data_IF_392133094900
#
_entry.id   IF_392133094900
#
_cell.length_a   1.000
_cell.length_b   1.000
_cell.length_c   1.000
_cell.angle_alpha   90.00
_cell.angle_beta   90.00
_cell.angle_gamma   90.00
#
_symmetry.space_group_name_H-M   'P 1'
#
loop_
_entity.id
_entity.type
_entity.pdbx_description
1 polymer ?
#
# COMPACT_ATOMS: atom_id res chain seq x y z
N UNK A 1 -16.61 -16.33 11.80
CA UNK A 1 -16.26 -15.44 10.49
C UNK A 1 -14.71 -14.71 11.24
N UNK A 2 -13.35 -15.40 10.55
CA UNK A 2 -12.38 -15.09 10.28
C UNK A 2 -11.73 -13.62 9.83
N UNK A 3 -11.97 -12.34 10.38
CA UNK A 3 -11.70 -11.11 9.75
C UNK A 3 -10.29 -10.67 9.80
N UNK A 4 -9.71 -9.72 9.13
CA UNK A 4 -8.56 -9.45 9.19
C UNK A 4 -8.28 -8.07 7.84
N UNK A 5 -7.37 -7.23 8.19
CA UNK A 5 -7.30 -6.17 7.37
C UNK A 5 -6.15 -5.58 7.94
N UNK A 6 -5.41 -4.51 6.65
CA UNK A 6 -4.53 -3.68 6.61
C UNK A 6 -4.10 -2.46 6.21
N UNK A 7 -3.35 -1.45 6.80
CA UNK A 7 -3.52 -0.29 5.97
C UNK A 7 -2.05 0.16 6.79
N UNK A 8 -1.11 0.92 5.59
CA UNK A 8 0.23 1.55 5.75
C UNK A 8 1.00 0.05 6.61
N UNK A 9 1.18 0.62 7.82
CA UNK A 9 2.22 -0.44 8.66
C UNK A 9 1.26 -1.33 9.54
N UNK A 10 0.02 -1.20 9.66
CA UNK A 10 -0.83 -1.23 10.47
C UNK A 10 -1.99 -2.85 10.10
N UNK A 11 -1.89 -3.96 11.03
CA UNK A 11 -2.63 -4.77 10.57
C UNK A 11 -3.73 -5.18 11.83
N UNK A 12 -5.01 -5.80 11.84
CA UNK A 12 -5.71 -6.00 12.72
C UNK A 12 -6.84 -7.08 12.49
N UNK A 13 -6.81 -8.25 13.41
CA UNK A 13 -7.32 -9.23 13.12
C UNK A 13 -8.66 -9.99 14.25
N UNK A 14 -9.79 -10.36 13.91
CA UNK A 14 -10.81 -10.75 15.24
C UNK A 14 -11.41 -11.82 14.27
N UNK A 15 -11.88 -12.50 15.72
CA UNK A 15 -13.03 -13.61 15.19
C UNK A 15 -14.43 -13.26 15.39
N UNK A 16 -15.27 -13.12 14.26
CA UNK A 16 -16.50 -12.79 15.02
C UNK A 16 -17.26 -13.84 15.20
N UNK A 17 -18.57 -13.31 15.59
CA UNK A 17 -19.48 -14.76 15.74
C UNK A 17 -19.30 -16.24 15.72
N UNK A 18 -18.35 -16.57 16.91
CA UNK A 18 -17.90 -17.39 16.97
C UNK A 18 -18.89 -18.85 18.03
N UNK A 19 -19.10 -17.90 18.89
CA UNK A 19 -19.73 -18.39 20.32
C UNK A 19 -21.05 -17.35 20.33
N UNK A 20 -22.06 -17.58 21.34
CA UNK A 20 -22.98 -16.88 21.62
C UNK A 20 -22.55 -15.47 22.51
N UNK A 21 -21.52 -15.49 23.13
CA UNK A 21 -21.27 -14.42 23.56
C UNK A 21 -20.43 -13.60 22.67
N UNK A 22 -19.76 -13.77 21.69
CA UNK A 22 -18.75 -13.04 20.52
C UNK A 22 -19.47 -12.52 19.93
N UNK A 23 -18.89 -11.23 19.47
CA UNK A 23 -19.71 -10.23 18.81
C UNK A 23 -19.86 -10.68 17.49
N UNK A 24 -20.92 -10.10 16.59
CA UNK A 24 -20.71 -9.83 15.09
C UNK A 24 -20.49 -8.81 15.12
N UNK A 25 -19.71 -8.43 13.38
CA UNK A 25 -19.32 -7.18 13.08
C UNK A 25 -20.26 -5.98 13.26
N UNK A 26 -21.52 -6.13 13.17
CA UNK A 26 -22.52 -4.99 13.37
C UNK A 26 -23.20 -4.55 15.06
N UNK A 27 -22.38 -5.83 15.60
CA UNK A 27 -22.33 -5.12 16.99
C UNK A 27 -21.49 -4.47 17.62
N UNK A 28 -20.58 -4.40 16.87
CA UNK A 28 -19.38 -2.87 16.85
C UNK A 28 -19.49 -1.87 16.17
N UNK A 29 -20.11 -1.86 14.98
CA UNK A 29 -20.17 -1.17 14.11
C UNK A 29 -21.53 -1.27 13.42
N UNK A 30 -22.88 -0.83 14.10
CA UNK A 30 -24.48 -0.81 13.64
C UNK A 30 -24.53 0.04 12.83
N UNK A 31 -23.88 1.08 12.07
CA UNK A 31 -24.45 2.24 10.95
C UNK A 31 -22.80 1.82 10.32
N UNK A 32 -22.67 1.74 9.25
CA UNK A 32 -21.95 1.81 8.07
C UNK A 32 -21.48 3.38 8.19
N UNK A 33 -20.03 3.21 7.90
CA UNK A 33 -19.51 4.72 7.98
C UNK A 33 -20.01 5.92 6.26
N UNK A 34 -19.83 7.02 6.65
CA UNK A 34 -20.26 7.95 5.70
C UNK A 34 -19.74 7.43 3.98
N UNK A 35 -20.06 7.38 2.97
CA UNK A 35 -19.56 7.13 1.82
C UNK A 35 -18.05 8.44 1.76
N UNK A 36 -16.45 7.82 1.22
CA UNK A 36 -15.88 8.51 1.12
C UNK A 36 -15.12 9.07 2.25
N UNK A 37 -15.45 8.93 3.45
CA UNK A 37 -15.05 8.96 4.58
C UNK A 37 -13.99 7.67 5.19
N UNK A 38 -13.61 6.44 4.70
CA UNK A 38 -13.23 5.64 4.83
C UNK A 38 -11.53 5.78 3.52
N UNK A 39 -10.48 5.97 3.80
CA UNK A 39 -9.07 5.71 3.03
C UNK A 39 -9.35 3.91 2.39
N UNK A 40 -8.72 3.79 1.02
CA UNK A 40 -8.76 2.74 0.80
C UNK A 40 -7.38 2.56 0.93
N UNK A 41 -7.12 0.94 0.63
CA UNK A 41 -5.50 0.62 0.40
C UNK A 41 -4.98 1.13 -0.94
N UNK A 42 -5.76 1.61 -1.94
CA UNK A 42 -5.62 2.57 -3.48
C UNK A 42 -5.05 3.98 -2.89
N UNK A 43 -5.63 4.04 -1.72
CA UNK A 43 -5.32 5.66 -1.54
C UNK A 43 -4.65 6.27 -0.17
N UNK A 44 -4.10 5.47 0.45
CA UNK A 44 -3.30 4.93 1.46
C UNK A 44 -2.30 4.65 1.55
N UNK A 45 -2.37 3.18 1.01
CA UNK A 45 -1.18 2.36 0.60
C UNK A 45 -1.11 1.23 1.79
N UNK A 46 0.14 0.20 2.06
CA UNK A 46 0.05 -0.43 2.73
C UNK A 46 1.22 -1.72 2.44
N UNK A 47 2.28 -2.03 3.39
CA UNK A 47 2.95 -3.04 3.27
C UNK A 47 2.82 -3.98 2.96
N UNK A 48 3.46 -4.76 1.75
CA UNK A 48 2.56 -6.03 1.02
C UNK A 48 3.34 -7.23 2.63
N UNK A 49 3.93 -7.06 3.29
CA UNK A 49 4.06 -8.18 4.53
C UNK A 49 3.21 -8.46 5.55
N UNK A 50 2.80 -6.85 5.57
CA UNK A 50 1.61 -6.58 6.84
C UNK A 50 0.35 -7.28 6.83
N UNK A 51 -0.40 -7.37 5.20
CA UNK A 51 -1.32 -8.47 4.69
C UNK A 51 -0.91 -9.75 4.83
N UNK A 52 0.13 -9.96 4.57
CA UNK A 52 1.03 -11.60 4.78
C UNK A 52 1.32 -11.80 6.11
N UNK A 53 1.54 -11.58 6.60
CA UNK A 53 1.14 -11.63 8.79
C UNK A 53 0.27 -11.74 8.99
N UNK A 54 -0.99 -10.61 8.69
CA UNK A 54 -1.95 -11.11 9.42
C UNK A 54 -3.17 -12.42 8.53
N UNK A 55 -2.63 -12.32 7.23
CA UNK A 55 -3.27 -13.60 6.58
C UNK A 55 -2.97 -14.70 6.65
N UNK A 56 -1.56 -14.66 7.33
CA UNK A 56 -0.91 -16.40 8.30
C UNK A 56 -1.76 -16.62 9.65
N UNK A 57 -2.01 -15.13 10.59
CA UNK A 57 -2.58 -15.31 11.90
C UNK A 57 -4.12 -16.25 11.17
N UNK A 58 -4.81 -15.15 10.47
CA UNK A 58 -6.11 -15.65 9.88
C UNK A 58 -6.56 -17.08 9.34
N UNK A 59 -4.98 -17.52 8.88
CA UNK A 59 -5.02 -19.41 8.48
C UNK A 59 -5.20 -20.12 9.86
N UNK A 60 -4.16 -19.69 10.84
CA UNK A 60 -3.74 -20.16 12.00
C UNK A 60 -5.22 -20.42 12.63
N UNK A 61 -6.34 -19.03 13.20
CA UNK A 61 -7.42 -19.18 13.31
C UNK A 61 -8.61 -20.29 12.90
N UNK A 62 -8.73 -20.02 11.63
CA UNK A 62 -9.22 -21.04 10.57
C UNK A 62 -9.03 -22.60 10.32
N UNK A 63 -7.70 -22.62 10.78
CA UNK A 63 -7.66 -24.32 11.24
C UNK A 63 -7.64 -24.61 12.56
N UNK A 64 -7.68 -23.55 13.94
CA UNK A 64 -8.37 -24.17 15.08
C UNK A 64 -9.45 -24.34 14.96
N UNK A 65 -10.49 -23.67 14.53
CA UNK A 65 -11.88 -23.68 14.17
C UNK A 65 -12.49 -24.83 13.66
N UNK A 66 -11.75 -25.24 12.59
CA UNK A 66 -12.05 -26.49 11.64
C UNK A 66 -11.30 -27.53 12.42
N UNK A 67 -10.34 -27.47 13.32
CA UNK A 67 -10.07 -28.86 14.05
C UNK A 67 -10.72 -29.12 15.65
N UNK A 68 -12.04 -28.23 15.53
CA UNK A 68 -12.82 -28.06 16.80
C UNK A 68 -12.13 -26.77 18.19
N UNK A 69 -10.64 -26.40 17.96
CA UNK A 69 -10.27 -26.04 19.26
C UNK A 69 -10.59 -24.15 18.82
N UNK A 70 -10.92 -24.04 20.05
CA UNK A 70 -11.29 -22.40 20.35
C UNK A 70 -10.58 -21.22 19.91
N UNK A 71 -10.80 -20.40 18.62
CA UNK A 71 -9.85 -19.03 18.38
C UNK A 71 -9.47 -18.37 19.28
N UNK A 72 -7.93 -18.38 19.12
CA UNK A 72 -7.50 -17.34 20.30
C UNK A 72 -8.18 -15.60 20.05
N UNK A 73 -8.64 -15.38 19.50
CA UNK A 73 -9.54 -14.01 18.92
C UNK A 73 -10.83 -14.04 18.99
N UNK A 74 -11.74 -15.26 19.16
CA UNK A 74 -12.93 -14.78 19.35
C UNK A 74 -13.25 -13.34 20.82
N UNK A 75 -13.91 -12.47 20.17
CA UNK A 75 -14.06 -11.63 21.30
C UNK A 75 -12.95 -10.32 21.84
N UNK A 76 -11.91 -10.94 20.79
CA UNK A 76 -10.53 -10.02 21.04
C UNK A 76 -10.26 -9.16 19.76
N UNK A 77 -10.01 -8.33 19.61
CA UNK A 77 -9.26 -7.82 18.57
C UNK A 77 -7.67 -7.76 18.65
N UNK A 78 -7.06 -8.12 17.56
CA UNK A 78 -5.84 -8.29 17.79
C UNK A 78 -5.51 -7.22 16.79
N UNK A 79 -4.39 -6.05 17.33
CA UNK A 79 -3.86 -4.93 16.70
C UNK A 79 -2.23 -5.32 16.36
N UNK A 80 -1.72 -5.39 15.01
CA UNK A 80 -0.47 -5.13 14.98
C UNK A 80 0.32 -3.88 14.27
N UNK A 81 1.20 -3.64 15.17
CA UNK A 81 2.35 -2.39 14.74
C UNK A 81 2.96 -2.86 13.95
N UNK A 82 3.51 -2.98 12.69
CA UNK A 82 4.49 -2.82 11.96
C UNK A 82 6.13 -2.15 12.34
N UNK A 83 5.95 -1.01 12.65
CA UNK A 83 6.67 -0.39 13.18
C UNK A 83 7.39 -1.10 14.17
N UNK A 84 6.44 -0.86 15.12
CA UNK A 84 7.17 -1.05 16.91
C UNK A 84 7.27 -2.67 16.39
N UNK A 85 6.70 -3.74 15.88
CA UNK A 85 6.36 -4.76 16.00
C UNK A 85 5.64 -5.23 16.72
N UNK A 86 4.80 -4.62 17.80
CA UNK A 86 4.18 -4.77 18.76
C UNK A 86 2.98 -5.63 18.06
N UNK A 87 2.49 -6.74 19.21
CA UNK A 87 0.87 -6.85 19.21
C UNK A 87 0.62 -6.52 20.41
N UNK A 88 -1.05 -5.68 20.11
CA UNK A 88 -1.64 -5.50 21.12
C UNK A 88 -3.42 -6.06 20.98
N UNK A 89 -3.98 -6.95 22.08
CA UNK A 89 -4.90 -7.16 22.22
C UNK A 89 -5.99 -5.95 23.25
N UNK A 90 -7.18 -5.81 22.35
CA UNK A 90 -8.16 -5.58 23.01
C UNK A 90 -9.73 -5.94 23.41
N UNK A 91 -10.58 -6.34 24.47
CA UNK A 91 -11.54 -7.05 24.20
C UNK A 91 -12.27 -6.31 23.61
N UNK A 92 -12.87 -7.04 22.88
CA UNK A 92 -14.48 -6.45 22.36
C UNK A 92 -15.48 -6.67 23.54
N UNK A 93 -16.45 -5.76 22.82
CA UNK A 93 -17.67 -5.74 23.75
C UNK A 93 -18.25 -6.75 23.38
N UNK A 94 -18.97 -7.64 24.16
CA UNK A 94 -19.73 -9.02 23.68
C UNK A 94 -21.29 -8.54 22.83
N UNK A 95 -21.61 -10.21 22.15
CA UNK A 95 -22.98 -9.81 21.48
C UNK A 95 -23.62 -9.02 21.99
N UNK A 96 -24.68 -8.37 21.46
CA UNK A 96 -25.84 -7.51 22.06
C UNK A 96 -27.22 -8.01 21.45
N UNK A 97 -27.92 -8.11 22.62
CA UNK A 97 -29.06 -8.86 22.06
C UNK A 97 -30.44 -8.26 21.51
N UNK A 98 -29.95 -7.08 20.72
CA UNK A 98 -30.54 -5.94 20.66
C UNK A 98 -30.08 -5.81 18.63
N UNK A 99 -29.26 -6.42 18.73
CA UNK A 99 -28.40 -6.50 17.60
C UNK A 99 -29.17 -7.04 16.05
N UNK A 100 -29.45 -6.06 15.31
CA UNK A 100 -29.90 -6.16 13.75
C UNK A 100 -29.99 -7.42 12.96
N UNK A 101 -28.55 -7.96 13.38
CA UNK A 101 -27.79 -9.17 12.76
C UNK A 101 -28.30 -10.51 13.45
N UNK A 102 -27.48 -10.55 14.62
CA UNK A 102 -27.58 -11.67 15.57
C UNK A 102 -28.17 -11.49 17.13
N UNK A 103 -29.10 -10.23 17.34
CA UNK A 103 -29.85 -10.53 18.07
C UNK A 103 -30.72 -11.27 18.22
N UNK A 104 -31.31 -11.66 19.19
CA UNK A 104 -32.93 -12.36 20.06
C UNK A 104 -33.71 -12.14 18.81
N UNK A 105 -34.02 -11.15 18.27
CA UNK A 105 -34.96 -10.52 17.48
C UNK A 105 -34.45 -9.91 16.09
N UNK A 106 -33.83 -10.76 15.01
CA UNK A 106 -33.22 -9.99 14.16
C UNK A 106 -33.92 -9.34 12.89
N UNK A 107 -33.61 -8.29 12.47
CA UNK A 107 -34.40 -7.62 11.25
C UNK A 107 -34.03 -7.76 10.31
N UNK A 108 -32.50 -8.33 9.74
CA UNK A 108 -32.01 -8.93 8.66
C UNK A 108 -32.09 -10.00 8.56
N UNK A 109 -32.96 -10.55 7.57
CA UNK A 109 -32.93 -11.97 7.76
C UNK A 109 -32.78 -12.94 6.41
N UNK A 110 -33.10 -12.03 5.83
CA UNK A 110 -32.99 -13.04 4.22
C UNK A 110 -32.60 -12.14 2.99
N UNK A 111 -32.50 -10.68 3.20
CA UNK A 111 -32.29 -9.80 2.08
C UNK A 111 -30.95 -9.17 2.57
N UNK A 112 -29.73 -10.05 1.89
CA UNK A 112 -28.52 -9.47 1.69
C UNK A 112 -28.88 -7.78 1.77
N UNK A 113 -28.58 -7.00 2.39
CA UNK A 113 -28.74 -5.73 1.57
C UNK A 113 -27.55 -5.73 0.77
N UNK A 114 -28.08 -4.96 -0.43
CA UNK A 114 -27.01 -4.68 -1.34
C UNK A 114 -26.21 -3.56 -1.14
N UNK A 115 -25.11 -4.28 -0.74
CA UNK A 115 -24.03 -3.04 -0.43
C UNK A 115 -23.64 -1.97 -0.81
N UNK A 116 -23.54 -2.34 -2.07
CA UNK A 116 -23.43 -1.79 -3.15
C UNK A 116 -24.45 -0.13 -3.57
N UNK A 117 -25.86 -0.97 -3.39
CA UNK A 117 -27.25 -0.02 -3.24
C UNK A 117 -27.10 0.80 -1.76
N UNK A 118 -26.87 0.39 -1.10
CA UNK A 118 -26.62 0.89 0.32
C UNK A 118 -25.64 1.59 0.57
N UNK A 119 -24.53 1.28 0.52
CA UNK A 119 -22.97 1.89 0.78
C UNK A 119 -22.50 3.09 -0.61
N UNK A 120 -23.26 2.89 -1.86
CA UNK A 120 -22.61 3.42 -3.32
C UNK A 120 -21.46 2.53 -3.83
N UNK A 121 -21.42 1.52 -3.25
CA UNK A 121 -19.66 1.03 -3.29
C UNK A 121 -19.69 -0.18 -3.74
N UNK A 122 -19.29 -0.50 -5.49
CA UNK A 122 -19.58 -1.66 -5.82
C UNK A 122 -17.70 -2.19 -5.92
N UNK A 123 -17.82 -3.45 -4.23
CA UNK A 123 -16.33 -3.39 -4.56
C UNK A 123 -15.67 -4.35 -5.46
N UNK A 124 -16.35 -4.78 -6.54
CA UNK A 124 -15.55 -5.91 -7.90
C UNK A 124 -15.13 -5.34 -8.48
N UNK A 125 -15.59 -3.73 -8.81
CA UNK A 125 -14.52 -2.94 -9.48
C UNK A 125 -14.08 -1.23 -9.29
N UNK A 126 -12.68 -0.85 -9.66
CA UNK A 126 -12.22 0.05 -9.59
C UNK A 126 -13.19 1.20 -10.51
N UNK A 127 -14.62 1.57 -10.18
CA UNK A 127 -15.27 1.87 -10.21
C UNK A 127 -14.64 3.87 -10.33
N UNK A 128 -14.73 4.06 -11.65
CA UNK A 128 -14.26 5.31 -11.04
C UNK A 128 -15.49 6.15 -10.27
N UNK A 129 -15.35 6.79 -9.19
CA UNK A 129 -16.25 7.86 -8.47
C UNK A 129 -16.80 8.71 -9.40
N UNK A 130 -18.27 8.72 -8.85
CA UNK A 130 -19.00 9.43 -9.96
C UNK A 130 -20.06 10.62 -9.08
N UNK A 131 -18.87 11.72 -8.57
CA UNK A 131 -19.87 12.65 -8.04
C UNK A 131 -19.99 13.67 -9.21
N UNK A 132 -19.59 14.21 -10.04
CA UNK A 132 -19.99 15.09 -10.57
C UNK A 132 -21.15 14.42 -11.94
N UNK A 133 -21.40 15.86 -12.50
CA UNK A 133 -22.51 15.64 -13.89
C UNK A 133 -21.71 15.49 -15.02
N UNK A 134 -22.08 14.60 -16.03
CA UNK A 134 -21.11 14.52 -17.52
C UNK A 134 -20.45 16.00 -17.67
N UNK A 135 -21.51 16.67 -17.92
CA UNK A 135 -21.15 18.09 -18.27
C UNK A 135 -20.15 19.02 -17.64
N UNK A 136 -20.46 18.48 -16.33
CA UNK A 136 -18.78 19.08 -15.34
C UNK A 136 -17.26 18.43 -15.58
N UNK A 137 -17.27 17.60 -16.32
CA UNK A 137 -16.09 16.61 -16.34
C UNK A 137 -15.59 17.05 -18.41
N UNK A 138 -14.29 17.39 -18.51
CA UNK A 138 -14.11 16.58 -19.40
C UNK A 138 -12.86 15.69 -19.95
N UNK A 139 -12.57 15.34 -21.35
CA UNK A 139 -11.83 13.87 -21.38
C UNK A 139 -10.63 14.88 -22.01
N UNK A 140 -9.48 14.26 -21.87
CA UNK A 140 -8.07 14.36 -22.09
C UNK A 140 -7.81 15.33 -22.86
N UNK A 141 -8.84 14.56 -24.60
CA UNK A 141 -8.55 14.99 -25.60
C UNK A 141 -9.11 16.74 -25.49
N UNK A 142 -10.59 16.70 -25.11
CA UNK A 142 -11.18 17.87 -25.39
C UNK A 142 -10.50 18.91 -24.86
N UNK A 143 -9.67 18.83 -23.80
CA UNK A 143 -8.95 19.66 -22.54
C UNK A 143 -7.06 19.87 -23.28
N UNK A 144 -6.71 18.65 -24.08
CA UNK A 144 -5.87 19.46 -24.94
C UNK A 144 -6.13 20.28 -26.17
N UNK A 145 -7.33 20.31 -26.52
CA UNK A 145 -7.83 20.71 -27.95
C UNK A 145 -7.78 22.63 -27.29
N UNK A 146 -8.68 22.75 -25.93
CA UNK A 146 -8.28 23.84 -25.42
C UNK A 146 -7.05 24.71 -25.01
N UNK A 147 -5.87 23.80 -24.74
CA UNK A 147 -4.79 24.12 -24.78
C UNK A 147 -4.27 24.30 -26.17
N UNK A 148 -4.37 23.52 -27.10
CA UNK A 148 -4.23 23.82 -28.66
C UNK A 148 -4.76 24.97 -29.18
N UNK A 149 -5.71 25.61 -28.72
CA UNK A 149 -6.53 26.81 -29.25
C UNK A 149 -6.27 27.79 -28.48
N UNK A 150 -4.97 27.62 -27.33
CA UNK A 150 -4.52 28.96 -26.56
C UNK A 150 -5.86 29.66 -26.15
N UNK A 151 -6.52 29.15 -25.60
CA UNK A 151 -7.62 29.57 -24.88
C UNK A 151 -7.26 30.16 -23.68
N UNK A 152 -7.95 31.08 -23.09
CA UNK A 152 -7.50 31.35 -21.47
C UNK A 152 -8.11 30.56 -20.90
N UNK A 153 -7.32 29.71 -19.83
CA UNK A 153 -7.87 29.22 -18.87
C UNK A 153 -7.02 28.76 -17.64
N UNK A 154 -7.54 28.44 -16.44
CA UNK A 154 -6.44 27.67 -15.30
C UNK A 154 -6.43 26.11 -15.58
N UNK A 155 -5.38 25.77 -15.13
CA UNK A 155 -5.36 24.22 -14.38
C UNK A 155 -4.80 24.10 -13.53
N UNK A 156 -5.38 23.37 -12.83
CA UNK A 156 -4.90 23.56 -11.28
C UNK A 156 -5.18 21.54 -10.98
N UNK A 157 -4.04 21.50 -10.58
CA UNK A 157 -3.45 20.15 -10.03
C UNK A 157 -3.75 19.80 -8.32
N UNK A 158 -4.60 18.97 -8.00
CA UNK A 158 -4.98 18.72 -6.56
C UNK A 158 -4.80 17.65 -6.39
N UNK A 159 -3.41 17.12 -6.76
CA UNK A 159 -2.35 16.23 -6.00
C UNK A 159 -1.61 16.25 -4.89
N UNK A 160 -1.02 15.53 -4.08
CA UNK A 160 -0.08 16.17 -3.29
C UNK A 160 1.31 16.06 -3.52
N UNK A 161 2.12 17.48 -3.11
CA UNK A 161 2.99 18.28 -3.64
C UNK A 161 3.70 16.99 -4.24
N UNK A 162 3.93 15.58 -3.43
CA UNK A 162 4.92 14.62 -3.87
C UNK A 162 4.62 14.61 -5.20
N UNK A 163 3.42 14.30 -5.58
CA UNK A 163 2.95 13.81 -7.00
C UNK A 163 3.34 14.69 -8.37
N UNK A 164 3.32 16.12 -7.62
CA UNK A 164 3.51 16.75 -8.58
C UNK A 164 4.95 16.89 -8.87
N UNK A 165 5.93 17.02 -8.02
CA UNK A 165 7.40 16.76 -8.26
C UNK A 165 7.54 15.89 -8.86
N UNK A 166 6.93 14.76 -9.60
CA UNK A 166 7.53 13.46 -10.07
C UNK A 166 6.94 14.00 -11.65
N UNK A 167 5.84 13.88 -12.14
CA UNK A 167 5.12 14.99 -13.34
C UNK A 167 4.57 15.97 -13.26
N UNK A 168 4.67 16.89 -13.59
CA UNK A 168 3.40 17.85 -13.86
C UNK A 168 3.58 18.37 -14.55
N UNK A 169 2.18 19.05 -15.58
CA UNK A 169 1.82 19.16 -17.04
C UNK A 169 2.31 20.95 -16.97
N UNK A 170 2.96 21.68 -18.21
CA UNK A 170 3.20 22.20 -17.95
C UNK A 170 2.16 23.38 -18.09
N UNK A 171 1.68 24.51 -17.24
CA UNK A 171 1.12 25.49 -17.06
C UNK A 171 -0.12 25.12 -15.96
N UNK A 172 0.35 24.24 -15.09
CA UNK A 172 -0.35 23.41 -13.92
C UNK A 172 -0.07 24.47 -12.77
N UNK A 173 -0.84 24.99 -12.11
CA UNK A 173 -0.89 25.31 -10.86
C UNK A 173 -1.02 23.95 -9.23
N UNK A 174 -0.02 24.13 -8.86
CA UNK A 174 -0.29 23.18 -7.65
C UNK A 174 -1.07 23.43 -6.52
N UNK A 175 -2.38 23.01 -6.15
CA UNK A 175 -2.92 23.64 -5.05
C UNK A 175 -3.70 21.82 -4.96
N UNK A 176 -2.79 21.26 -3.83
CA UNK A 176 -3.26 19.88 -3.01
C UNK A 176 -4.49 20.15 -2.78
N UNK A 177 -5.52 18.65 -2.53
CA UNK A 177 -7.05 18.80 -2.82
C UNK A 177 -6.97 19.23 -0.92
N UNK A 178 -6.65 18.81 -0.13
CA UNK A 178 -5.93 18.55 1.31
C UNK A 178 -6.36 20.88 1.38
N UNK A 179 -5.94 21.61 0.83
CA UNK A 179 -5.99 23.03 1.01
C UNK A 179 -7.38 22.88 0.17
N UNK A 180 -7.96 23.07 -1.04
CA UNK A 180 -9.12 23.29 -1.22
C UNK A 180 -10.08 22.92 0.06
N UNK A 181 -10.17 21.76 0.43
CA UNK A 181 -10.83 21.33 1.43
C UNK A 181 -11.02 21.91 2.83
N UNK A 182 -9.85 22.56 3.41
CA UNK A 182 -9.43 23.50 4.36
C UNK A 182 -9.95 25.23 4.01
N UNK A 183 -9.99 25.34 2.69
CA UNK A 183 -10.59 26.41 2.29
C UNK A 183 -9.59 27.87 2.00
N UNK A 184 -7.80 27.55 2.44
CA UNK A 184 -6.58 28.40 1.76
C UNK A 184 -6.37 28.38 0.45
N UNK A 185 -6.93 26.61 -0.09
CA UNK A 185 -6.73 26.81 -1.33
C UNK A 185 -7.68 27.30 -2.41
N UNK A 186 -9.16 27.61 -1.91
CA UNK A 186 -10.01 28.78 -2.73
C UNK A 186 -9.38 29.72 -2.51
N UNK A 187 -9.21 30.50 -1.77
CA UNK A 187 -8.31 31.88 -1.49
C UNK A 187 -7.40 32.17 -2.74
N UNK A 188 -6.44 31.19 -2.66
CA UNK A 188 -5.35 30.66 -3.92
C UNK A 188 -5.86 31.02 -4.96
N UNK A 189 -7.23 30.08 -5.61
CA UNK A 189 -7.48 30.36 -6.46
C UNK A 189 -8.21 31.60 -7.02
N UNK A 190 -8.90 32.35 -5.88
CA UNK A 190 -9.82 33.43 -6.31
C UNK A 190 -8.38 34.55 -6.83
N UNK A 191 -7.70 34.60 -6.22
CA UNK A 191 -6.30 35.39 -6.38
C UNK A 191 -6.34 35.32 -7.61
N UNK A 192 -5.95 34.47 -7.72
CA UNK A 192 -5.45 33.84 -9.47
C UNK A 192 -6.21 33.70 -10.51
N UNK A 193 -7.98 34.01 -10.32
CA UNK A 193 -9.02 34.25 -11.58
C UNK A 193 -8.60 36.06 -11.52
N UNK A 194 -8.40 36.65 -10.47
CA UNK A 194 -8.34 37.83 -10.67
C UNK A 194 -7.40 38.44 -11.21
N UNK A 195 -6.23 37.85 -11.33
CA UNK A 195 -5.04 38.08 -11.72
C UNK A 195 -5.03 37.79 -13.07
N UNK A 196 -5.79 36.83 -13.84
CA UNK A 196 -5.77 36.33 -15.14
C UNK A 196 -6.92 37.01 -15.67
N UNK A 197 -7.88 37.47 -15.26
CA UNK A 197 -9.32 38.08 -15.86
C UNK A 197 -9.31 39.45 -15.20
N UNK A 198 -10.35 40.45 -15.95
CA UNK A 198 -10.36 41.50 -15.26
C UNK A 198 -11.95 41.96 -14.66
N UNK A 199 -12.21 42.32 -14.23
CA UNK A 199 -13.78 42.08 -12.82
C UNK A 199 -14.76 42.35 -14.09
N UNK A 200 -14.51 43.25 -14.70
CA UNK A 200 -15.54 43.79 -16.22
C UNK A 200 -15.64 42.46 -17.19
N UNK A 201 -14.61 41.77 -17.55
CA UNK A 201 -14.80 41.02 -18.24
C UNK A 201 -15.95 40.16 -18.76
N UNK A 202 -16.47 39.70 -20.11
CA UNK A 202 -17.87 39.21 -19.68
C UNK A 202 -17.24 37.57 -20.80
N UNK A 203 -15.90 38.01 -20.43
CA UNK A 203 -15.25 36.58 -20.50
C UNK A 203 -15.66 34.95 -19.60
N UNK A 204 -15.76 33.58 -20.36
CA UNK A 204 -15.71 32.54 -19.54
C UNK A 204 -14.48 32.44 -19.05
N UNK A 205 -14.15 31.92 -17.99
CA UNK A 205 -13.52 32.21 -16.73
C UNK A 205 -13.02 30.47 -17.06
N UNK A 206 -12.50 29.62 -17.30
CA UNK A 206 -12.38 27.97 -17.31
C UNK A 206 -11.31 27.78 -16.75
N UNK A 207 -11.84 27.14 -15.86
CA UNK A 207 -10.71 26.36 -14.24
C UNK A 207 -11.11 24.97 -14.42
N UNK A 208 -9.96 24.59 -15.30
CA UNK A 208 -9.76 22.51 -15.12
C UNK A 208 -8.84 21.94 -13.96
N UNK A 209 -9.71 21.05 -13.76
CA UNK A 209 -8.94 20.42 -12.10
C UNK A 209 -8.57 19.15 -12.27
N UNK A 210 -7.26 18.87 -12.21
CA UNK A 210 -6.84 17.36 -12.64
C UNK A 210 -6.24 16.85 -11.40
N UNK A 211 -6.20 15.20 -11.55
CA UNK A 211 -5.44 14.53 -10.29
C UNK A 211 -4.62 13.31 -10.77
N UNK A 212 -4.44 12.27 -10.22
CA UNK A 212 -3.94 11.29 -10.96
C UNK A 212 -4.77 10.25 -11.85
N UNK A 213 -5.89 9.99 -11.80
CA UNK A 213 -6.77 9.12 -12.07
C UNK A 213 -8.33 10.10 -12.47
N UNK A 214 -8.50 10.72 -12.28
CA UNK A 214 -9.51 11.67 -12.39
C UNK A 214 -10.57 11.28 -10.79
N UNK A 215 -9.82 10.68 -9.55
CA UNK A 215 -11.15 10.79 -8.69
C UNK A 215 -11.07 11.51 -7.32
N UNK A 216 -9.91 12.28 -7.15
CA UNK A 216 -9.65 13.40 -6.64
C UNK A 216 -9.88 15.02 -6.71
N UNK A 217 -9.62 14.76 -8.31
CA UNK A 217 -10.37 15.95 -9.18
C UNK A 217 -11.91 16.46 -8.93
N UNK A 218 -13.10 15.07 -9.09
CA UNK A 218 -14.02 15.60 -8.65
C UNK A 218 -14.63 15.80 -7.10
N UNK A 219 -14.46 15.62 -6.37
CA UNK A 219 -13.79 16.05 -4.64
C UNK A 219 -13.57 17.64 -4.97
N UNK A 220 -12.32 17.86 -5.35
CA UNK A 220 -11.86 19.50 -5.43
C UNK A 220 -12.83 20.15 -6.12
N UNK A 221 -13.34 19.70 -7.15
CA UNK A 221 -14.69 20.59 -8.24
C UNK A 221 -16.17 20.95 -7.24
N UNK A 222 -16.67 19.74 -6.58
CA UNK A 222 -17.60 19.98 -5.96
C UNK A 222 -17.26 20.77 -4.74
N UNK A 223 -15.78 20.73 -3.93
CA UNK A 223 -15.51 21.67 -2.76
C UNK A 223 -15.32 22.94 -3.57
N UNK A 224 -14.81 23.49 -4.69
CA UNK A 224 -14.77 24.37 -5.29
C UNK A 224 -16.04 25.32 -5.34
N UNK A 225 -17.12 23.96 -6.36
CA UNK A 225 -18.64 24.98 -6.55
C UNK A 225 -18.90 25.30 -5.35
N UNK A 226 -18.75 24.86 -4.49
CA UNK A 226 -19.62 25.56 -3.08
C UNK A 226 -19.03 26.42 -2.42
N UNK A 227 -17.65 26.46 -2.55
CA UNK A 227 -17.14 27.71 -1.45
C UNK A 227 -16.88 29.32 -2.56
N UNK A 228 -16.36 28.46 -3.88
CA UNK A 228 -15.81 29.57 -4.99
C UNK A 228 -17.09 30.36 -5.24
N UNK A 229 -18.06 29.62 -5.72
CA UNK A 229 -19.60 30.39 -6.10
C UNK A 229 -20.29 31.42 -4.97
N UNK A 230 -20.01 31.04 -3.65
CA UNK A 230 -20.43 31.76 -2.37
C UNK A 230 -19.37 33.30 -2.09
N UNK A 231 -17.86 32.94 -2.95
CA UNK A 231 -17.03 33.80 -2.75
C UNK A 231 -17.15 35.04 -3.69
N UNK A 232 -17.22 34.48 -5.04
CA UNK A 232 -16.91 35.14 -6.26
C UNK A 232 -18.60 35.11 -7.44
N UNK A 233 -19.43 36.27 -6.86
CA UNK A 233 -20.38 36.18 -7.67
C UNK A 233 -20.65 36.30 -8.99
N UNK A 234 -20.00 35.60 -10.07
CA UNK A 234 -19.50 35.42 -11.32
C UNK A 234 -20.32 34.69 -11.74
N UNK A 235 -21.31 34.49 -12.82
CA UNK A 235 -21.95 33.10 -13.31
C UNK A 235 -21.40 32.53 -14.28
N UNK A 236 -20.40 33.52 -14.96
CA UNK A 236 -19.43 33.07 -16.00
C UNK A 236 -18.04 32.21 -15.96
N UNK A 237 -17.93 31.61 -14.38
CA UNK A 237 -17.00 31.04 -13.51
C UNK A 237 -17.59 29.22 -14.00
N UNK A 238 -16.49 28.42 -15.07
CA UNK A 238 -16.91 26.93 -15.31
C UNK A 238 -15.39 26.65 -14.78
N UNK A 239 -16.46 25.16 -13.65
CA UNK A 239 -15.16 24.57 -13.46
C UNK A 239 -15.72 23.19 -13.73
N UNK A 240 -14.29 22.27 -14.48
CA UNK A 240 -14.02 20.79 -14.77
C UNK A 240 -13.40 20.20 -14.37
N UNK A 241 -13.46 18.71 -14.34
CA UNK A 241 -12.67 17.62 -14.00
C UNK A 241 -12.09 17.14 -15.09
N UNK A 242 -10.72 16.87 -14.90
CA UNK A 242 -9.94 16.27 -15.91
C UNK A 242 -10.27 14.59 -16.16
N UNK A 243 -11.01 13.70 -16.86
CA UNK A 243 -11.45 12.34 -17.01
C UNK A 243 -10.28 11.47 -16.72
N UNK A 244 -9.74 10.17 -15.86
CA UNK A 244 -8.98 9.86 -15.88
C UNK A 244 -7.47 10.35 -15.53
N UNK A 245 -7.85 11.84 -15.02
CA UNK A 245 -6.71 12.55 -15.03
C UNK A 245 -4.79 12.10 -15.47
N UNK A 246 -3.71 12.59 -14.82
CA UNK A 246 -2.58 12.40 -15.77
C UNK A 246 -2.60 11.06 -16.29
N UNK A 247 -3.19 10.44 -15.29
CA UNK A 247 -2.88 8.79 -16.23
C UNK A 247 -3.45 8.99 -17.49
N UNK A 248 -4.44 9.00 -17.64
CA UNK A 248 -5.20 9.14 -19.02
C UNK A 248 -4.79 10.07 -19.94
N UNK A 249 -3.79 11.35 -19.86
CA UNK A 249 -3.30 12.49 -19.99
C UNK A 249 -1.87 11.15 -21.22
N UNK A 250 -1.27 11.08 -20.05
CA UNK A 250 -0.06 9.87 -20.90
C UNK A 250 -0.60 9.19 -21.36
N UNK A 251 -2.14 8.16 -21.38
CA UNK A 251 -1.96 7.43 -22.24
C UNK A 251 -2.34 7.58 -24.10
N UNK A 252 -3.06 9.26 -23.73
CA UNK A 252 -3.80 9.57 -25.20
C UNK A 252 -2.97 10.67 -25.65
N UNK A 253 -2.45 11.42 -24.97
CA UNK A 253 -2.38 12.53 -25.18
C UNK A 253 -0.78 12.91 -25.40
N UNK A 254 0.16 12.45 -24.26
CA UNK A 254 1.70 12.47 -24.66
C UNK A 254 2.49 11.36 -23.68
N UNK A 255 2.76 10.15 -24.73
CA UNK A 255 3.06 8.95 -23.76
C UNK A 255 4.38 9.16 -23.77
N UNK A 256 5.18 10.03 -23.79
CA UNK A 256 5.98 10.42 -23.52
C UNK A 256 6.13 11.11 -21.79
N UNK A 257 5.33 11.69 -21.68
CA UNK A 257 5.17 11.94 -20.06
C UNK A 257 4.73 10.47 -19.05
N UNK A 258 5.88 10.81 -18.09
CA UNK A 258 5.86 9.73 -17.55
C UNK A 258 4.77 9.47 -16.95
N UNK A 259 4.03 7.92 -17.25
CA UNK A 259 3.15 7.79 -16.33
C UNK A 259 3.63 6.85 -14.66
N UNK A 260 3.08 7.12 -13.53
CA UNK A 260 2.94 6.86 -12.27
C UNK A 260 3.70 5.36 -12.65
N UNK A 261 3.28 4.43 -13.93
CA UNK A 261 3.42 2.58 -14.27
C UNK A 261 5.16 2.78 -15.03
N UNK A 262 5.22 3.99 -16.25
CA UNK A 262 6.30 4.02 -16.66
C UNK A 262 7.46 4.33 -16.18
N UNK A 263 7.78 4.95 -14.89
CA UNK A 263 9.18 5.62 -14.62
C UNK A 263 9.78 4.41 -13.57
N UNK A 264 8.65 3.05 -13.91
CA UNK A 264 9.03 1.72 -13.22
C UNK A 264 10.24 1.19 -14.31
N UNK A 265 10.30 1.64 -15.65
CA UNK A 265 10.79 0.84 -16.47
C UNK A 265 11.89 1.04 -17.35
N UNK A 266 12.17 2.77 -17.72
CA UNK A 266 13.13 3.32 -18.12
C UNK A 266 14.40 4.19 -17.18
N UNK A 267 14.56 4.39 -16.03
CA UNK A 267 15.75 4.57 -15.41
C UNK A 267 16.80 3.91 -14.89
N UNK A 268 17.20 2.63 -16.24
CA UNK A 268 18.21 1.77 -15.81
C UNK A 268 19.20 2.59 -16.31
N UNK A 269 19.78 3.82 -15.86
CA UNK A 269 21.31 4.23 -16.47
C UNK A 269 21.92 5.10 -15.70
N UNK A 270 22.88 4.55 -14.99
CA UNK A 270 24.10 5.23 -14.37
C UNK A 270 23.95 7.01 -13.58
N UNK A 271 24.86 7.32 -12.37
CA UNK A 271 26.06 7.40 -12.01
C UNK A 271 25.68 8.23 -10.73
N UNK A 272 26.68 8.00 -9.42
CA UNK A 272 27.25 8.67 -8.63
C UNK A 272 26.81 9.60 -7.58
N UNK A 273 26.68 9.60 -6.03
CA UNK A 273 28.12 9.23 -5.57
C UNK A 273 26.90 9.18 -4.18
N UNK A 274 27.45 8.13 -3.80
CA UNK A 274 27.36 7.70 -1.90
C UNK A 274 28.79 8.28 -1.49
N UNK A 275 28.23 9.40 -0.56
CA UNK A 275 29.41 9.50 0.94
C UNK A 275 28.13 9.68 2.14
N UNK A 276 28.36 8.61 3.06
CA UNK A 276 27.90 8.43 4.25
C UNK A 276 28.62 9.37 5.46
N UNK A 277 27.30 9.85 5.96
CA UNK A 277 27.80 10.17 7.44
C UNK A 277 26.53 10.10 8.51
N UNK A 278 26.68 8.61 9.34
CA UNK A 278 25.83 8.04 10.35
C UNK A 278 25.75 9.43 11.11
N UNK A 279 24.60 9.04 12.27
CA UNK A 279 24.29 9.99 13.60
C UNK A 279 23.24 11.23 13.30
N UNK A 280 21.96 10.68 13.46
CA UNK A 280 20.53 11.11 13.96
C UNK A 280 19.56 11.40 13.29
N UNK A 281 18.46 10.95 13.92
CA UNK A 281 17.20 11.11 13.35
C UNK A 281 16.35 9.77 13.38
N UNK A 282 15.96 9.14 14.29
CA UNK A 282 14.90 8.33 14.65
C UNK A 282 13.57 9.04 14.31
N UNK A 283 12.85 9.82 13.49
CA UNK A 283 11.93 9.82 13.05
C UNK A 283 11.91 11.09 12.15
N UNK A 284 11.37 10.82 10.98
CA UNK A 284 10.24 11.50 10.23
C UNK A 284 10.70 11.02 8.38
N UNK A 285 11.43 9.94 8.14
CA UNK A 285 11.69 9.93 6.66
C UNK A 285 11.13 8.36 6.05
N UNK A 286 10.44 7.38 6.85
CA UNK A 286 9.89 6.56 6.01
C UNK A 286 8.16 7.00 5.62
N UNK A 287 7.84 7.96 4.72
CA UNK A 287 6.67 7.44 4.16
C UNK A 287 6.83 6.43 3.28
N UNK A 288 6.26 5.52 3.42
CA UNK A 288 5.29 4.46 2.39
C UNK A 288 4.43 5.24 1.35
N UNK A 289 5.11 5.44 0.05
CA UNK A 289 4.53 5.99 -1.22
C UNK A 289 4.44 4.89 -2.00
N UNK A 290 3.17 5.27 -2.60
CA UNK A 290 2.99 4.60 -3.97
C UNK A 290 4.43 4.52 -5.39
N UNK A 291 5.05 5.64 -4.58
CA UNK A 291 6.44 5.85 -5.61
C UNK A 291 7.41 4.41 -5.81
N UNK A 292 8.03 4.37 -7.16
CA UNK A 292 8.30 3.21 -7.48
C UNK A 292 10.04 3.54 -7.37
N UNK A 293 10.51 4.54 -6.77
CA UNK A 293 12.63 4.86 -6.15
C UNK A 293 12.48 4.39 -5.07
N UNK A 294 11.03 3.85 -4.13
CA UNK A 294 11.00 3.47 -3.26
C UNK A 294 10.63 1.78 -2.90
N UNK A 295 10.70 1.45 -3.91
CA UNK A 295 10.42 -0.04 -4.59
C UNK A 295 11.60 -1.01 -3.91
N UNK A 296 11.82 -1.70 -3.17
CA UNK A 296 12.95 -2.72 -2.63
C UNK A 296 12.28 -3.91 -2.08
N UNK A 297 12.36 -5.10 -3.54
CA UNK A 297 12.05 -5.85 -3.17
C UNK A 297 13.13 -7.10 -3.12
N UNK A 298 12.90 -7.79 -1.38
CA UNK A 298 13.93 -8.66 -1.09
C UNK A 298 13.00 -10.04 -1.29
N UNK A 299 14.02 -11.37 -1.48
CA UNK A 299 13.66 -12.10 -1.29
C UNK A 299 14.10 -13.28 -0.17
N UNK A 300 12.76 -13.62 0.48
CA UNK A 300 12.93 -14.42 1.92
C UNK A 300 12.83 -16.05 2.44
N UNK A 301 13.68 -16.57 2.29
CA UNK A 301 13.76 -17.89 2.41
C UNK A 301 13.65 -18.38 3.78
N UNK A 302 12.51 -19.21 4.18
CA UNK A 302 12.64 -19.91 5.33
C UNK A 302 12.67 -21.49 5.44
N UNK A 303 13.40 -21.76 6.37
CA UNK A 303 13.23 -23.00 6.90
C UNK A 303 13.94 -24.31 5.77
N UNK A 304 15.44 -23.85 5.51
CA UNK A 304 15.95 -24.39 4.59
C UNK A 304 16.52 -26.12 4.81
N UNK A 305 16.91 -26.66 6.18
CA UNK A 305 17.59 -27.05 6.51
C UNK A 305 18.41 -27.66 5.86
N UNK A 306 19.76 -27.67 5.31
CA UNK A 306 20.45 -27.78 4.80
C UNK A 306 21.88 -29.33 5.56
N UNK A 307 21.43 -30.30 4.97
CA UNK A 307 22.18 -31.54 5.82
C UNK A 307 23.05 -31.86 5.20
N UNK A 308 24.18 -32.74 5.99
CA UNK A 308 25.22 -33.26 5.23
C UNK A 308 25.34 -34.88 5.19
N UNK A 309 23.76 -35.01 6.17
CA UNK A 309 24.08 -36.99 6.01
C UNK A 309 22.63 -37.02 5.01
N UNK A 310 21.79 -36.28 4.56
CA UNK A 310 21.02 -36.33 3.77
C UNK A 310 20.51 -35.40 2.83
N UNK A 311 19.79 -35.90 1.88
CA UNK A 311 18.84 -34.53 1.10
C UNK A 311 20.12 -33.69 0.45
N UNK A 312 20.66 -34.13 -0.21
CA UNK A 312 21.98 -33.30 -0.95
C UNK A 312 21.20 -32.79 -2.17
N UNK A 313 20.20 -32.87 -2.46
CA UNK A 313 19.09 -31.96 -3.43
C UNK A 313 19.04 -30.67 -3.26
N UNK A 314 18.58 -30.44 -2.18
CA UNK A 314 18.35 -29.42 -1.55
C UNK A 314 19.50 -28.04 -2.12
N UNK A 315 20.73 -28.76 -1.12
CA UNK A 315 22.05 -27.75 -1.89
C UNK A 315 22.31 -27.59 -3.73
N UNK A 316 21.89 -28.22 -4.28
CA UNK A 316 21.64 -28.16 -5.93
C UNK A 316 20.61 -27.60 -6.26
N UNK A 317 18.99 -27.55 -5.49
CA UNK A 317 17.99 -26.44 -5.62
C UNK A 317 18.52 -24.80 -5.44
N UNK A 318 19.42 -25.29 -4.16
CA UNK A 318 19.63 -23.76 -3.64
C UNK A 318 20.70 -22.89 -4.73
N UNK A 319 21.58 -23.74 -5.34
CA UNK A 319 22.32 -23.23 -6.03
C UNK A 319 21.92 -22.94 -7.28
N UNK A 320 20.90 -23.61 -7.58
CA UNK A 320 20.01 -23.87 -9.16
C UNK A 320 19.40 -22.33 -8.86
N UNK A 321 18.81 -22.06 -7.70
CA UNK A 321 18.20 -21.14 -7.17
C UNK A 321 18.77 -19.73 -7.51
N UNK A 322 20.11 -19.82 -7.07
CA UNK A 322 20.76 -18.92 -7.00
C UNK A 322 21.47 -18.60 -8.44
N UNK A 323 21.39 -19.16 -9.21
CA UNK A 323 22.24 -19.26 -10.89
C UNK A 323 20.87 -18.75 -11.54
N UNK A 324 19.94 -19.27 -11.40
CA UNK A 324 18.80 -19.11 -12.43
C UNK A 324 17.89 -18.22 -12.40
N UNK A 325 17.50 -17.87 -10.91
CA UNK A 325 16.09 -17.01 -9.96
C UNK A 325 16.85 -15.89 -9.68
N UNK A 326 17.65 -15.90 -8.79
CA UNK A 326 18.52 -14.56 -8.30
C UNK A 326 18.91 -13.60 -9.79
N UNK A 327 19.39 -13.79 -10.72
CA UNK A 327 19.92 -13.10 -11.51
C UNK A 327 18.18 -12.46 -12.85
N UNK A 328 17.05 -13.11 -12.26
CA UNK A 328 16.11 -12.71 -13.35
C UNK A 328 15.49 -11.83 -12.13
N UNK A 329 14.84 -12.38 -11.07
CA UNK A 329 14.18 -11.15 -9.71
C UNK A 329 15.59 -10.08 -9.65
N UNK A 330 16.46 -10.30 -9.54
CA UNK A 330 17.38 -9.28 -8.99
C UNK A 330 16.79 -8.60 -7.75
N UNK A 331 17.01 -9.10 -6.69
CA UNK A 331 16.64 -8.14 -5.35
C UNK A 331 17.80 -7.74 -4.89
N UNK A 332 17.24 -6.62 -4.32
CA UNK A 332 18.36 -5.91 -3.51
C UNK A 332 18.95 -6.79 -2.19
N UNK A 333 17.95 -7.48 -1.33
CA UNK A 333 18.34 -8.54 -0.20
C UNK A 333 18.24 -9.46 -0.79
N UNK A 334 18.71 -10.87 0.11
CA UNK A 334 17.98 -12.15 0.02
C UNK A 334 18.36 -12.40 1.83
N UNK A 335 17.32 -12.14 2.42
CA UNK A 335 17.24 -13.10 3.79
C UNK A 335 16.86 -14.60 4.00
N UNK A 336 17.73 -15.33 4.49
CA UNK A 336 17.37 -16.02 5.02
C UNK A 336 17.07 -16.58 6.39
N UNK A 337 15.96 -17.13 6.58
CA UNK A 337 15.75 -17.33 7.91
C UNK A 337 15.08 -18.68 8.41
N UNK A 338 15.77 -18.93 10.02
CA UNK A 338 15.20 -20.55 10.25
C UNK A 338 16.39 -21.61 10.37
N UNK A 339 16.11 -22.66 10.59
CA UNK A 339 16.90 -23.73 10.79
C UNK A 339 17.59 -23.73 9.58
N UNK A 340 18.54 -23.37 9.12
CA UNK A 340 19.53 -23.40 7.59
C UNK A 340 20.18 -24.36 7.17
N UNK A 341 21.02 -24.91 8.47
CA UNK A 341 21.73 -26.78 8.69
C UNK A 341 20.09 -27.37 9.14
N UNK A 342 20.11 -28.54 9.22
CA UNK A 342 19.65 -29.36 9.48
C UNK A 342 19.82 -30.16 10.90
N UNK A 343 21.17 -30.58 10.77
CA UNK A 343 21.38 -30.50 12.24
C UNK A 343 21.17 -31.40 13.27
N UNK A 344 21.04 -32.71 12.59
CA UNK A 344 20.24 -33.68 13.37
C UNK A 344 20.85 -34.81 13.11
N UNK A 345 21.03 -35.90 14.12
CA UNK A 345 22.36 -36.80 13.92
C UNK A 345 21.90 -37.61 12.54
N UNK A 346 23.17 -38.48 12.59
CA UNK A 346 23.13 -39.80 11.18
C UNK A 346 21.85 -41.26 11.96
N UNK A 347 21.40 -41.01 13.36
CA UNK A 347 20.38 -41.40 14.07
C UNK A 347 19.04 -40.84 14.05
N UNK A 348 17.82 -40.73 13.41
CA UNK A 348 16.43 -39.89 14.18
C UNK A 348 16.35 -39.32 15.39
N UNK A 349 17.11 -40.19 16.45
CA UNK A 349 16.77 -39.16 17.68
C UNK A 349 18.22 -38.47 17.94
N UNK A 350 18.50 -37.28 18.29
CA UNK A 350 19.24 -36.62 18.29
C UNK A 350 19.67 -35.51 17.73
N UNK A 351 19.78 -34.31 18.03
CA UNK A 351 20.51 -33.19 17.46
C UNK A 351 21.69 -32.68 17.73
N UNK A 352 22.51 -32.65 16.70
CA UNK A 352 23.69 -32.26 16.84
C UNK A 352 24.28 -31.16 16.00
N UNK A 353 25.11 -29.57 15.81
CA UNK A 353 25.77 -29.30 15.13
C UNK A 353 27.05 -29.80 14.18
N UNK A 354 26.65 -30.27 13.28
CA UNK A 354 27.83 -30.31 12.01
C UNK A 354 29.21 -29.14 11.38
N UNK A 355 29.97 -29.18 11.56
CA UNK A 355 30.99 -27.96 10.97
C UNK A 355 31.34 -28.01 9.67
N UNK A 356 30.66 -29.34 8.81
CA UNK A 356 30.41 -29.54 7.35
C UNK A 356 28.78 -29.24 6.86
N UNK A 357 28.13 -29.02 7.36
CA UNK A 357 26.89 -28.28 6.94
C UNK A 357 27.07 -26.68 7.21
N UNK A 358 27.49 -26.54 7.79
CA UNK A 358 28.16 -25.04 7.56
C UNK A 358 29.22 -24.54 6.59
N UNK A 359 30.09 -25.00 6.40
CA UNK A 359 31.18 -25.14 5.15
C UNK A 359 29.98 -25.29 4.03
N UNK A 360 29.05 -26.27 3.76
CA UNK A 360 28.23 -26.50 2.52
C UNK A 360 27.55 -25.06 2.55
N UNK A 361 27.21 -24.72 3.93
CA UNK A 361 25.79 -23.08 3.50
C UNK A 361 26.92 -22.20 3.04
N UNK A 362 28.17 -21.74 3.53
CA UNK A 362 29.55 -21.03 2.98
C UNK A 362 29.33 -20.87 1.63
N UNK A 363 30.06 -22.05 1.51
CA UNK A 363 30.06 -22.49 -0.18
C UNK A 363 29.32 -22.10 -0.98
N UNK A 364 27.62 -22.45 -0.38
CA UNK A 364 26.49 -22.02 -1.38
C UNK A 364 26.30 -20.06 -1.31
N UNK A 365 26.52 -19.83 -0.51
CA UNK A 365 26.49 -18.35 -0.40
C UNK A 365 27.74 -17.69 -0.99
N UNK A 366 28.55 -18.25 -0.89
CA UNK A 366 29.98 -17.54 -1.53
C UNK A 366 29.61 -17.85 -3.30
N UNK A 367 29.32 -19.00 -3.71
CA UNK A 367 28.74 -19.25 -5.09
C UNK A 367 27.77 -17.83 -5.76
N UNK A 368 27.05 -18.26 -4.48
CA UNK A 368 25.56 -17.04 -5.09
C UNK A 368 25.71 -15.47 -4.82
N UNK A 369 26.89 -14.83 -4.00
CA UNK A 369 27.29 -13.83 -3.85
C UNK A 369 28.19 -13.45 -5.49
N UNK A 370 28.65 -14.62 -5.81
CA UNK A 370 30.16 -14.33 -7.06
C UNK A 370 28.89 -14.08 -7.93
N UNK A 371 28.19 -15.20 -8.34
CA UNK A 371 27.23 -15.31 -9.24
C UNK A 371 26.29 -13.59 -9.41
N UNK A 372 26.07 -13.34 -8.19
CA UNK A 372 25.16 -11.95 -8.09
C UNK A 372 25.52 -10.87 -7.24
N UNK A 373 26.74 -10.01 -8.11
CA UNK A 373 27.25 -9.26 -7.17
C UNK A 373 26.93 -8.26 -6.25
N UNK A 374 25.16 -7.49 -6.62
CA UNK A 374 24.69 -6.89 -5.98
C UNK A 374 23.96 -6.88 -4.84
N UNK A 375 23.50 -8.41 -5.02
CA UNK A 375 23.01 -8.87 -3.69
C UNK A 375 23.48 -9.03 -2.60
N UNK A 376 22.79 -7.84 -1.44
CA UNK A 376 23.24 -8.39 -0.10
C UNK A 376 22.60 -9.54 0.14
N UNK A 377 23.26 -10.69 1.29
CA UNK A 377 22.58 -11.85 1.87
C UNK A 377 22.44 -11.23 3.55
N UNK A 378 21.72 -11.90 3.69
CA UNK A 378 21.24 -11.80 5.57
C UNK A 378 20.75 -12.78 5.71
N UNK A 379 21.42 -13.41 6.81
CA UNK A 379 20.75 -14.68 7.15
C UNK A 379 20.71 -14.58 9.01
N UNK A 380 19.39 -15.33 9.15
CA UNK A 380 19.06 -14.73 10.46
C UNK A 380 18.92 -16.32 10.98
N UNK A 381 19.87 -16.48 11.97
CA UNK A 381 19.64 -18.03 12.46
C UNK A 381 18.55 -18.66 13.36
N UNK A 382 18.41 -19.75 13.29
CA UNK A 382 17.42 -20.23 13.90
C UNK A 382 18.00 -20.80 15.17
N UNK A 383 17.13 -21.50 16.04
CA UNK A 383 17.44 -22.03 17.70
C UNK A 383 18.72 -23.16 17.26
N UNK A 384 18.29 -24.13 16.14
CA UNK A 384 19.48 -24.67 16.27
C UNK A 384 21.07 -24.32 15.40
N UNK A 385 21.18 -23.07 14.76
CA UNK A 385 22.20 -22.60 14.29
C UNK A 385 22.72 -21.81 14.98
N UNK A 386 22.91 -21.47 16.44
CA UNK A 386 23.22 -20.54 17.38
C UNK A 386 24.55 -21.38 18.42
N UNK A 387 24.88 -22.80 18.74
CA UNK A 387 25.40 -23.20 19.52
C UNK A 387 26.92 -23.71 18.85
N UNK A 388 27.55 -23.00 17.56
CA UNK A 388 29.27 -23.27 17.47
C UNK A 388 29.66 -21.58 17.14
N UNK A 389 29.83 -20.95 18.19
CA UNK A 389 30.49 -19.66 17.98
C UNK A 389 31.89 -20.07 18.55
N UNK A 390 32.44 -20.46 17.61
CA UNK A 390 34.43 -20.82 18.46
C UNK A 390 35.38 -20.36 16.87
N UNK A 391 35.31 -19.06 17.29
CA UNK A 391 36.39 -18.63 17.22
C UNK A 391 36.88 -17.89 16.00
N UNK A 392 36.25 -18.52 14.30
CA UNK A 392 36.90 -18.06 13.35
C UNK A 392 35.99 -16.43 12.24
N UNK A 393 34.67 -16.23 12.94
CA UNK A 393 33.77 -15.66 12.53
C UNK A 393 33.59 -13.91 12.76
N UNK A 394 34.11 -13.00 12.57
CA UNK A 394 34.01 -12.11 12.61
C UNK A 394 32.93 -11.70 11.69
N UNK A 395 31.76 -11.76 11.91
CA UNK A 395 30.92 -11.51 11.31
C UNK A 395 29.94 -9.88 11.79
N UNK A 396 30.18 -8.86 10.55
CA UNK A 396 29.33 -7.68 11.35
C UNK A 396 27.67 -8.13 11.24
N UNK A 397 27.46 -8.75 12.80
CA UNK A 397 26.25 -8.10 13.20
C UNK A 397 25.76 -7.14 13.10
N UNK A 398 24.69 -6.53 12.80
CA UNK A 398 23.84 -5.07 13.03
C UNK A 398 23.85 -5.40 14.82
#
# INVERSE_FOLDING_TARGET
MVSGSALQWEGQLTVYNYDEDTPCYRCLFPKPPAPGTVTNCADGGVIGVVPGIIGNIQALEAIKIAAGLKPSYAGTLLLFDGLTGQFRKVELRKRKDDCVSCGNNPTITDKLIDYNAFCGIKCDSVQPMKILEPEERVTVETYKQVIDSNEPHLLIDVRPQLQQDIVKLDNAISIPLGQIVKGNGVDKITELIEEKWDKNSSEKKKIFVMCRRGNASQKAVRELKNRLVTKIDDENIEIKDVIGGISAWSEKIDPELPTFLHLINTEADYNNHFQLNQTQILNDHVQIDDKHENLFWFIHISDTHLSYFRDHDRKTGLIEFCRSVIPIIKPSVLVLTGDITDARTKFPLGSEQYREEWIMYQDIREQCLKANPHLKWLDIKGNHGLFIQLEFFTIKSI
#
